data_IF_576907430708
#
_entry.id   IF_576907430708
#
_cell.length_a   1.000
_cell.length_b   1.000
_cell.length_c   1.000
_cell.angle_alpha   90.00
_cell.angle_beta   90.00
_cell.angle_gamma   90.00
#
_symmetry.space_group_name_H-M   'P 1'
#
loop_
_entity.id
_entity.type
_entity.pdbx_description
1 polymer ?
#
# COMPACT_ATOMS: atom_id res chain seq x y z
N UNK A 1 -13.11 -16.92 -33.02
CA UNK A 1 -13.02 -15.96 -32.01
C UNK A 1 -13.72 -15.59 -30.83
N UNK A 2 -13.66 -15.19 -29.91
CA UNK A 2 -14.23 -15.38 -28.60
C UNK A 2 -14.40 -13.67 -28.69
N UNK A 3 -15.64 -13.19 -28.97
CA UNK A 3 -16.37 -12.36 -28.97
C UNK A 3 -16.10 -11.29 -27.53
N UNK A 4 -16.19 -11.76 -26.23
CA UNK A 4 -15.80 -11.54 -25.21
C UNK A 4 -14.29 -10.80 -25.18
N UNK A 5 -13.61 -12.01 -25.50
CA UNK A 5 -12.13 -11.66 -25.56
C UNK A 5 -11.46 -10.35 -26.37
N UNK A 6 -12.05 -10.47 -27.36
CA UNK A 6 -12.29 -9.31 -28.42
C UNK A 6 -12.72 -7.80 -27.83
N UNK A 7 -13.79 -7.69 -26.90
CA UNK A 7 -14.43 -6.53 -26.29
C UNK A 7 -13.35 -5.96 -24.90
N UNK A 8 -13.25 -7.46 -24.27
CA UNK A 8 -12.31 -7.10 -23.08
C UNK A 8 -10.89 -6.49 -23.92
N UNK A 9 -10.36 -6.59 -24.86
CA UNK A 9 -9.30 -6.17 -25.32
C UNK A 9 -9.34 -4.78 -25.76
N UNK A 10 -10.19 -4.53 -26.26
CA UNK A 10 -10.57 -3.22 -27.02
C UNK A 10 -10.78 -2.13 -25.89
N UNK A 11 -11.71 -2.37 -24.79
CA UNK A 11 -12.24 -1.71 -23.50
C UNK A 11 -10.44 -1.93 -22.86
N UNK A 12 -9.60 -2.59 -22.66
CA UNK A 12 -8.85 -2.37 -21.99
C UNK A 12 -7.36 -1.44 -22.82
N UNK A 13 -7.35 -1.65 -24.06
CA UNK A 13 -6.62 -0.86 -24.82
C UNK A 13 -7.26 0.68 -24.70
N UNK A 14 -8.35 1.12 -24.85
CA UNK A 14 -8.97 2.69 -24.71
C UNK A 14 -8.58 3.00 -23.02
N UNK A 15 -9.14 2.21 -22.18
CA UNK A 15 -8.44 2.77 -21.09
C UNK A 15 -7.46 3.26 -20.84
N UNK A 16 -6.12 2.31 -21.29
CA UNK A 16 -5.01 2.37 -20.93
C UNK A 16 -4.27 3.41 -21.89
N UNK A 17 -4.90 3.60 -23.09
CA UNK A 17 -4.67 4.58 -24.07
C UNK A 17 -5.13 6.14 -23.55
N UNK A 18 -6.17 6.47 -23.18
CA UNK A 18 -6.62 7.15 -22.59
C UNK A 18 -6.24 7.63 -20.94
N UNK A 19 -5.36 6.97 -20.28
CA UNK A 19 -4.76 6.99 -18.94
C UNK A 19 -3.27 7.45 -19.57
N UNK A 20 -2.92 7.31 -20.75
CA UNK A 20 -1.17 7.87 -21.01
C UNK A 20 -1.57 9.42 -21.70
N UNK A 21 -2.66 9.37 -22.78
CA UNK A 21 -2.99 10.96 -22.99
C UNK A 21 -3.70 11.71 -21.74
N UNK A 22 -3.78 11.52 -20.52
CA UNK A 22 -4.52 12.11 -19.40
C UNK A 22 -2.95 12.81 -18.88
N UNK A 23 -2.51 11.66 -18.53
CA UNK A 23 -0.74 11.85 -17.92
C UNK A 23 0.03 13.00 -18.66
N UNK A 24 0.34 13.02 -20.08
CA UNK A 24 0.46 13.99 -21.02
C UNK A 24 0.46 15.04 -21.02
N UNK A 25 -0.84 14.95 -20.78
CA UNK A 25 -1.57 16.46 -20.73
C UNK A 25 -1.57 17.28 -19.66
N UNK A 26 -1.36 16.87 -18.20
CA UNK A 26 -1.84 17.63 -17.26
C UNK A 26 -0.48 16.97 -16.33
N UNK A 27 0.04 15.75 -16.68
CA UNK A 27 1.78 15.58 -15.60
C UNK A 27 2.95 15.44 -17.12
N UNK A 28 3.42 16.49 -17.79
CA UNK A 28 4.17 16.32 -19.06
C UNK A 28 5.40 15.78 -18.22
N UNK A 29 6.21 16.01 -17.06
CA UNK A 29 7.17 16.25 -17.23
C UNK A 29 7.02 14.51 -15.85
N UNK A 30 5.99 14.19 -15.98
CA UNK A 30 5.63 13.00 -14.70
C UNK A 30 6.07 12.18 -15.38
N UNK A 31 6.96 10.68 -14.60
CA UNK A 31 7.49 9.62 -15.34
C UNK A 31 6.48 8.46 -15.32
N UNK A 32 6.16 8.25 -16.83
CA UNK A 32 5.09 7.38 -17.52
C UNK A 32 5.75 6.16 -17.36
N UNK A 33 6.79 5.22 -17.35
CA UNK A 33 7.21 4.17 -16.93
C UNK A 33 6.48 3.45 -15.83
N UNK A 34 6.14 3.83 -14.93
CA UNK A 34 5.33 3.91 -13.70
C UNK A 34 3.63 3.21 -14.16
N UNK A 35 3.57 3.79 -15.38
CA UNK A 35 2.16 3.80 -15.34
C UNK A 35 2.10 2.92 -16.73
N UNK A 36 3.20 2.53 -17.54
CA UNK A 36 3.89 1.56 -18.57
C UNK A 36 3.82 -0.22 -17.80
N UNK A 37 3.96 0.01 -16.85
CA UNK A 37 4.31 -0.90 -16.21
C UNK A 37 3.08 -1.57 -15.48
N UNK A 38 2.08 -0.24 -14.86
CA UNK A 38 1.15 -0.45 -14.07
C UNK A 38 -0.15 -1.75 -15.17
N UNK A 39 0.32 -1.13 -16.54
CA UNK A 39 -0.28 -1.06 -17.92
C UNK A 39 -0.29 -2.58 -18.39
N UNK A 40 0.92 -3.00 -18.16
CA UNK A 40 1.34 -4.36 -18.33
C UNK A 40 1.07 -4.93 -17.43
N UNK A 41 0.97 -5.18 -16.52
CA UNK A 41 0.71 -6.17 -15.34
C UNK A 41 -1.23 -6.27 -15.14
N UNK A 42 -1.88 -5.36 -15.65
CA UNK A 42 -3.09 -5.31 -15.87
C UNK A 42 -3.08 -6.29 -16.90
N UNK A 43 -2.49 -5.90 -18.08
CA UNK A 43 -3.05 -6.67 -19.50
C UNK A 43 -2.64 -8.41 -19.28
N UNK A 44 -1.46 -8.28 -18.39
CA UNK A 44 -1.00 -9.65 -17.80
C UNK A 44 -2.34 -10.49 -17.40
N UNK A 45 -2.23 -9.37 -16.04
CA UNK A 45 -3.74 -9.88 -15.25
C UNK A 45 -4.76 -10.56 -15.82
N UNK A 46 -5.25 -9.54 -16.60
CA UNK A 46 -6.54 -9.75 -17.20
C UNK A 46 -6.58 -11.16 -17.91
N UNK A 47 -5.10 -10.85 -19.22
CA UNK A 47 -5.62 -12.21 -19.94
C UNK A 47 -5.22 -13.67 -19.33
N UNK A 48 -4.15 -13.66 -17.88
CA UNK A 48 -4.12 -15.13 -17.09
C UNK A 48 -5.61 -15.46 -16.76
N UNK A 49 -6.25 -14.47 -15.86
CA UNK A 49 -8.00 -14.36 -15.72
C UNK A 49 -8.68 -15.08 -16.37
N UNK A 50 -8.48 -14.76 -17.63
CA UNK A 50 -9.18 -15.00 -18.70
C UNK A 50 -9.09 -16.45 -19.07
N UNK A 51 -8.04 -17.00 -19.29
CA UNK A 51 -7.85 -17.97 -19.20
C UNK A 51 -8.00 -19.52 -17.82
N UNK A 52 -8.44 -18.88 -17.06
CA UNK A 52 -8.33 -19.63 -15.77
C UNK A 52 -10.22 -19.72 -15.43
N UNK A 53 -10.54 -18.29 -15.31
CA UNK A 53 -12.26 -18.13 -15.29
C UNK A 53 -12.57 -16.07 -16.12
N UNK A 54 -13.24 -16.94 -16.64
CA UNK A 54 -13.97 -15.89 -17.36
C UNK A 54 -14.41 -14.72 -16.46
N UNK A 55 -15.59 -15.36 -15.67
CA UNK A 55 -16.50 -14.36 -14.79
C UNK A 55 -15.10 -13.38 -14.04
N UNK A 56 -14.22 -14.08 -13.48
CA UNK A 56 -13.70 -13.28 -12.69
C UNK A 56 -12.54 -12.20 -13.54
N UNK A 57 -12.44 -12.67 -14.76
CA UNK A 57 -11.46 -11.54 -15.37
C UNK A 57 -12.54 -10.66 -15.64
N UNK A 58 -13.66 -10.61 -16.07
CA UNK A 58 -14.67 -9.18 -16.52
C UNK A 58 -14.87 -8.68 -15.22
N UNK A 59 -15.06 -9.14 -14.00
CA UNK A 59 -14.71 -8.72 -12.51
C UNK A 59 -13.48 -7.84 -12.43
N UNK A 60 -12.25 -8.41 -12.59
CA UNK A 60 -10.84 -7.56 -12.43
C UNK A 60 -11.01 -6.64 -14.00
N UNK A 61 -11.20 -6.80 -15.04
CA UNK A 61 -11.47 -5.69 -15.74
C UNK A 61 -12.62 -4.15 -15.69
N UNK A 62 -13.56 -4.50 -14.56
CA UNK A 62 -14.09 -3.44 -14.12
C UNK A 62 -13.93 -2.70 -12.97
N UNK A 63 -12.79 -3.68 -12.08
CA UNK A 63 -11.90 -3.37 -10.54
C UNK A 63 -10.63 -2.35 -11.38
N UNK A 64 -10.01 -2.54 -12.65
CA UNK A 64 -8.80 -2.11 -12.99
C UNK A 64 -9.81 -0.66 -14.11
N UNK A 65 -11.05 -0.83 -14.33
CA UNK A 65 -11.66 0.52 -15.29
C UNK A 65 -12.11 1.58 -13.82
N UNK A 66 -12.40 1.19 -12.49
CA UNK A 66 -12.95 2.04 -11.65
C UNK A 66 -11.22 2.68 -11.11
N UNK A 67 -10.19 1.91 -10.65
CA UNK A 67 -8.99 2.11 -10.42
C UNK A 67 -8.05 3.17 -11.44
N UNK A 68 -8.35 3.05 -13.03
CA UNK A 68 -7.95 3.95 -13.62
C UNK A 68 -8.73 5.50 -13.84
N UNK A 69 -10.19 5.23 -13.44
CA UNK A 69 -10.47 6.24 -13.14
C UNK A 69 -10.44 7.04 -12.55
N UNK A 70 -10.53 6.94 -11.11
CA UNK A 70 -9.16 7.34 -9.64
C UNK A 70 -8.61 7.77 -9.83
N UNK A 71 -7.41 7.29 -10.91
CA UNK A 71 -6.14 7.76 -11.07
C UNK A 71 -6.41 9.55 -12.34
N UNK A 72 -7.11 8.84 -12.64
CA UNK A 72 -7.44 10.24 -13.79
C UNK A 72 -7.66 11.27 -13.02
N UNK A 73 -8.53 11.16 -12.16
CA UNK A 73 -9.33 12.39 -11.39
C UNK A 73 -8.11 12.70 -10.20
N UNK A 74 -7.54 11.78 -9.85
CA UNK A 74 -6.18 12.60 -8.98
C UNK A 74 -5.36 13.02 -9.85
N UNK A 75 -4.77 12.45 -10.68
CA UNK A 75 -4.25 13.37 -12.08
C UNK A 75 -4.60 14.83 -12.61
N UNK A 76 -6.18 15.27 -12.81
CA UNK A 76 -6.81 16.22 -13.62
C UNK A 76 -6.73 17.45 -12.03
N UNK A 77 -7.24 16.70 -10.70
CA UNK A 77 -7.46 17.38 -9.85
C UNK A 77 -6.74 18.09 -9.05
N UNK A 78 -5.58 17.08 -8.41
CA UNK A 78 -4.64 17.20 -7.80
C UNK A 78 -3.22 17.07 -8.17
N UNK A 79 -3.31 19.26 -8.67
CA UNK A 79 -2.06 19.51 -9.66
C UNK A 79 -1.01 19.50 -8.44
N UNK A 80 -1.47 19.97 -7.19
CA UNK A 80 -0.37 20.13 -5.92
C UNK A 80 -0.44 19.60 -4.76
N UNK A 81 0.02 18.31 -4.79
CA UNK A 81 -0.45 17.74 -3.21
C UNK A 81 0.66 18.20 -2.57
N UNK A 82 1.42 19.09 -2.60
CA UNK A 82 1.62 19.89 -1.31
C UNK A 82 0.88 20.95 -0.71
N UNK A 83 -0.26 21.49 -1.28
CA UNK A 83 -1.03 21.99 -0.53
C UNK A 83 -2.07 21.15 0.65
N UNK A 84 -1.66 20.04 0.36
CA UNK A 84 -2.52 18.83 1.55
C UNK A 84 -1.81 18.64 2.36
N UNK A 85 -0.49 19.48 2.82
CA UNK A 85 0.02 19.08 3.91
C UNK A 85 -0.20 19.53 4.89
N UNK A 86 -0.92 20.70 4.86
CA UNK A 86 -2.06 21.34 5.93
C UNK A 86 -2.87 20.12 6.60
N UNK A 87 -2.85 18.91 5.91
CA UNK A 87 -4.32 18.01 6.94
C UNK A 87 -3.34 17.24 7.15
N UNK A 88 -2.17 17.07 7.74
CA UNK A 88 -1.09 16.10 8.37
C UNK A 88 -2.00 15.14 9.65
N UNK A 89 -2.40 16.06 10.30
CA UNK A 89 -2.76 15.46 11.64
C UNK A 89 -4.41 14.58 11.39
N UNK A 90 -5.17 14.70 10.10
CA UNK A 90 -6.11 14.29 9.67
C UNK A 90 -6.28 12.99 9.15
N UNK A 91 -4.63 12.84 8.39
CA UNK A 91 -3.72 11.65 8.01
C UNK A 91 -3.74 10.99 9.16
N UNK A 92 -2.74 11.38 9.91
CA UNK A 92 -2.72 10.95 11.01
C UNK A 92 -3.59 9.89 11.95
N UNK A 93 -4.61 10.37 12.06
CA UNK A 93 -5.93 10.28 12.58
C UNK A 93 -6.71 8.90 11.55
N UNK A 94 -6.66 9.62 10.55
CA UNK A 94 -7.12 8.36 9.68
C UNK A 94 -6.29 7.06 9.36
N UNK A 95 -4.81 7.40 9.70
CA UNK A 95 -3.56 5.97 9.62
C UNK A 95 -4.51 5.47 10.21
N UNK A 96 -4.13 5.46 12.19
CA UNK A 96 -4.47 5.23 13.64
C UNK A 96 -6.39 4.54 13.10
N UNK A 97 -6.59 5.54 12.45
CA UNK A 97 -8.26 4.18 12.80
C UNK A 97 -8.05 3.21 11.92
N UNK A 98 -7.76 3.32 10.11
CA UNK A 98 -7.66 2.46 9.30
C UNK A 98 -7.07 1.69 9.89
N UNK A 99 -6.07 1.65 10.17
CA UNK A 99 -5.14 0.16 10.47
C UNK A 99 -5.48 -0.80 11.62
N UNK A 100 -6.38 -0.53 12.44
CA UNK A 100 -6.41 -1.41 13.42
C UNK A 100 -8.15 -1.91 13.11
N UNK A 101 -8.73 -1.57 12.61
CA UNK A 101 -10.18 -1.64 12.11
C UNK A 101 -10.52 -2.92 11.65
N UNK A 102 -9.90 -3.33 10.51
CA UNK A 102 -10.01 -4.84 10.22
C UNK A 102 -10.37 -5.99 11.18
N UNK A 103 -8.71 -5.61 11.45
CA UNK A 103 -8.15 -7.04 13.38
C UNK A 103 -9.58 -6.47 13.98
N UNK A 104 -9.97 -5.56 14.61
CA UNK A 104 -10.66 -5.23 15.19
C UNK A 104 -11.89 -5.98 15.41
N UNK A 105 -12.31 -5.62 13.63
CA UNK A 105 -14.00 -6.06 13.29
C UNK A 105 -13.99 -8.12 13.09
N UNK A 106 -12.65 -8.14 13.18
CA UNK A 106 -12.51 -9.51 12.56
C UNK A 106 -12.84 -10.24 14.09
N UNK A 107 -12.05 -9.81 15.27
CA UNK A 107 -11.97 -9.85 16.78
C UNK A 107 -13.84 -9.66 17.34
N UNK A 108 -14.48 -8.69 16.68
CA UNK A 108 -15.41 -8.66 17.51
C UNK A 108 -16.92 -9.41 17.18
N UNK A 109 -16.65 -9.62 15.45
CA UNK A 109 -17.55 -10.84 15.09
C UNK A 109 -17.35 -12.07 14.80
N UNK A 110 -16.20 -12.47 14.98
CA UNK A 110 -15.57 -14.15 14.75
C UNK A 110 -15.52 -13.96 13.55
N UNK A 111 -15.24 -13.09 12.43
CA UNK A 111 -15.02 -12.86 10.95
C UNK A 111 -13.68 -14.23 11.04
N UNK A 112 -13.69 -15.41 10.04
CA UNK A 112 -12.15 -15.89 9.66
C UNK A 112 -11.44 -15.66 8.84
N UNK A 113 -10.34 -15.62 8.59
CA UNK A 113 -9.32 -14.91 8.29
C UNK A 113 -9.44 -15.76 6.86
N UNK A 114 -9.09 -14.76 6.06
CA UNK A 114 -9.18 -14.77 4.48
C UNK A 114 -7.38 -14.31 3.75
N UNK A 115 -7.56 -16.11 3.26
CA UNK A 115 -6.39 -16.17 2.96
C UNK A 115 -5.26 -16.36 3.77
N UNK A 116 -5.63 -16.87 5.11
CA UNK A 116 -4.80 -16.55 5.85
C UNK A 116 -4.55 -15.16 6.97
N UNK A 117 -5.36 -14.33 6.56
CA UNK A 117 -4.84 -13.05 7.04
C UNK A 117 -6.59 -12.09 7.34
N UNK A 118 -6.43 -11.54 8.63
CA UNK A 118 -6.84 -10.25 9.06
C UNK A 118 -7.54 -9.14 8.62
N UNK A 119 -7.68 -9.07 7.58
CA UNK A 119 -7.04 -7.85 6.93
C UNK A 119 -8.49 -7.49 6.32
N UNK A 120 -9.64 -7.88 6.05
CA UNK A 120 -10.76 -7.96 5.04
C UNK A 120 -11.84 -7.66 6.00
N UNK A 121 -12.98 -6.60 5.48
CA UNK A 121 -13.83 -6.35 6.24
C UNK A 121 -15.13 -6.54 4.80
N UNK A 122 -16.06 -8.01 5.37
CA UNK A 122 -16.94 -8.04 4.82
C UNK A 122 -18.29 -6.91 4.76
N UNK A 123 -18.73 -6.02 3.42
CA UNK A 123 -19.83 -4.86 3.47
C UNK A 123 -21.17 -5.65 2.40
N UNK A 124 -21.87 -6.95 2.81
CA UNK A 124 -22.41 -7.27 2.08
C UNK A 124 -21.61 -8.51 0.86
N UNK A 125 -21.94 -7.92 -0.47
CA UNK A 125 -20.73 -8.84 -1.71
C UNK A 125 -19.72 -8.07 -1.70
N UNK A 126 -19.85 -7.07 -1.12
CA UNK A 126 -18.34 -6.36 -1.20
C UNK A 126 -17.06 -6.82 -0.17
N UNK A 127 -15.68 -6.39 -0.48
CA UNK A 127 -14.79 -6.86 0.42
C UNK A 127 -14.00 -5.68 0.54
N UNK A 128 -13.37 -4.77 1.21
CA UNK A 128 -13.18 -4.00 1.53
C UNK A 128 -11.33 -4.37 2.47
N UNK A 129 -10.67 -3.61 1.95
CA UNK A 129 -9.14 -3.77 2.91
C UNK A 129 -8.81 -2.61 3.14
N UNK A 130 -9.07 -1.98 4.14
CA UNK A 130 -9.38 -0.83 5.25
C UNK A 130 -7.84 -0.74 5.12
N UNK A 131 -6.60 -1.54 5.11
CA UNK A 131 -4.90 -0.75 5.20
C UNK A 131 -4.70 -0.73 4.06
N UNK A 132 -5.47 -0.45 2.49
CA UNK A 132 -5.36 -0.43 1.49
C UNK A 132 -5.21 1.35 1.62
N UNK A 133 -6.29 2.09 2.43
CA UNK A 133 -6.64 3.22 2.11
C UNK A 133 -5.14 3.58 3.03
N UNK A 134 -4.93 2.90 4.41
CA UNK A 134 -4.21 3.37 5.52
C UNK A 134 -3.36 4.04 5.13
N UNK A 135 -2.42 2.48 3.78
CA UNK A 135 -1.03 3.28 3.20
C UNK A 135 -1.10 4.35 2.69
N UNK A 136 -2.29 4.83 2.24
CA UNK A 136 -2.27 5.46 1.40
C UNK A 136 -2.36 7.19 2.31
N UNK A 137 -2.82 7.43 3.16
CA UNK A 137 -2.55 8.02 4.81
C UNK A 137 -1.54 7.94 5.48
N UNK A 138 -1.07 6.88 5.39
CA UNK A 138 0.01 6.57 6.24
C UNK A 138 1.39 7.53 5.36
N UNK A 139 0.95 7.24 4.05
CA UNK A 139 2.16 8.58 2.64
C UNK A 139 1.98 9.78 3.07
N UNK A 140 1.30 10.23 2.81
CA UNK A 140 0.02 11.58 2.93
C UNK A 140 1.06 12.42 4.19
N UNK A 141 0.68 11.31 5.59
CA UNK A 141 1.05 11.46 6.68
C UNK A 141 2.78 12.13 7.10
N UNK A 142 3.27 10.76 6.60
CA UNK A 142 4.79 11.06 6.69
C UNK A 142 5.44 11.67 5.81
N UNK A 143 4.72 12.49 4.61
CA UNK A 143 5.81 13.48 3.95
C UNK A 143 5.14 14.87 4.43
N UNK A 144 4.28 14.72 4.78
CA UNK A 144 3.90 16.28 5.37
C UNK A 144 4.42 16.36 7.06
N UNK A 145 4.44 15.11 7.57
CA UNK A 145 5.34 15.70 8.72
C UNK A 145 6.78 15.65 8.49
N UNK A 146 7.87 14.78 7.69
CA UNK A 146 9.16 15.09 6.97
C UNK A 146 9.15 16.06 6.24
N UNK A 147 8.33 16.89 5.42
CA UNK A 147 8.27 18.50 4.93
C UNK A 147 8.77 19.40 6.11
N UNK A 148 8.38 19.00 7.24
CA UNK A 148 8.96 20.33 8.69
C UNK A 148 9.94 19.39 9.09
N UNK A 149 11.04 18.84 8.47
CA UNK A 149 11.61 18.54 9.13
C UNK A 149 13.21 19.37 9.07
N UNK A 150 13.64 19.81 9.99
CA UNK A 150 15.12 20.45 10.17
C UNK A 150 16.11 19.92 10.98
N UNK A 151 17.25 19.90 9.93
CA UNK A 151 18.50 19.12 10.16
C UNK A 151 19.10 20.13 11.22
N UNK A 152 19.07 20.06 12.63
CA UNK A 152 19.94 21.41 13.84
C UNK A 152 21.31 20.61 13.79
N UNK A 153 21.45 19.46 13.19
CA UNK A 153 22.91 18.97 13.93
C UNK A 153 22.70 18.13 15.44
N UNK A 154 21.76 17.72 15.69
CA UNK A 154 21.43 17.60 16.98
C UNK A 154 20.71 16.48 16.94
N UNK A 155 21.09 15.49 17.68
CA UNK A 155 20.34 14.16 17.72
C UNK A 155 18.56 13.94 18.51
N UNK A 156 19.06 15.00 19.69
CA UNK A 156 17.62 15.08 20.26
C UNK A 156 17.01 15.97 19.64
N UNK A 157 16.94 17.16 19.43
CA UNK A 157 16.12 17.64 17.74
C UNK A 157 15.73 16.21 16.75
N UNK A 158 16.58 15.79 16.47
CA UNK A 158 16.00 14.84 15.19
C UNK A 158 14.85 14.14 16.41
N UNK A 159 15.29 13.31 17.46
CA UNK A 159 14.01 12.36 18.15
C UNK A 159 13.06 12.88 18.30
N UNK A 160 13.19 14.26 18.85
CA UNK A 160 11.53 15.28 19.00
C UNK A 160 10.49 15.25 17.67
N UNK A 161 11.18 15.74 16.76
CA UNK A 161 10.57 15.42 14.70
C UNK A 161 10.44 14.67 14.78
N UNK A 162 10.96 13.21 14.76
CA UNK A 162 10.60 11.91 14.37
C UNK A 162 9.88 10.95 15.24
N UNK A 163 10.16 11.27 16.83
CA UNK A 163 9.35 10.24 17.29
C UNK A 163 7.82 10.30 17.00
N UNK A 164 7.24 10.83 17.08
CA UNK A 164 5.89 10.84 16.34
C UNK A 164 6.11 10.16 15.40
N UNK A 165 6.11 10.66 13.74
CA UNK A 165 5.97 10.06 12.92
C UNK A 165 6.38 8.43 12.86
N UNK A 166 7.46 7.84 13.78
CA UNK A 166 8.15 6.16 13.97
C UNK A 166 7.06 5.95 14.80
N UNK A 167 6.16 6.41 15.77
CA UNK A 167 5.05 5.92 16.47
C UNK A 167 4.21 5.41 16.01
N UNK A 168 3.61 6.50 14.65
CA UNK A 168 2.45 6.07 13.71
C UNK A 168 2.90 5.26 13.13
N UNK A 169 4.51 4.75 12.35
CA UNK A 169 4.98 4.02 11.54
C UNK A 169 4.79 2.97 12.35
N UNK A 170 5.25 2.77 13.63
CA UNK A 170 5.71 1.62 14.49
C UNK A 170 3.83 1.04 14.38
N UNK A 171 3.25 1.61 15.23
CA UNK A 171 1.57 1.38 14.82
C UNK A 171 0.78 0.59 14.25
N UNK A 172 1.85 0.98 12.64
CA UNK A 172 0.35 0.43 11.59
C UNK A 172 1.24 -0.68 11.15
N UNK A 173 2.87 -0.54 11.61
CA UNK A 173 3.23 -2.07 11.25
C UNK A 173 2.75 -2.70 12.13
N UNK A 174 2.76 -2.85 13.75
CA UNK A 174 2.30 -3.99 14.42
C UNK A 174 1.02 -4.55 14.20
N UNK A 175 0.00 -3.26 13.60
CA UNK A 175 -1.19 -3.65 13.54
C UNK A 175 -1.13 -4.73 11.89
N UNK A 176 -0.38 -4.28 11.13
CA UNK A 176 -0.11 -5.33 9.90
C UNK A 176 0.63 -7.00 10.31
N UNK A 177 1.16 -7.02 11.61
CA UNK A 177 1.83 -8.04 11.76
C UNK A 177 0.74 -8.67 12.37
N UNK A 178 -0.56 -8.27 13.48
CA UNK A 178 -1.25 -8.94 14.34
C UNK A 178 -2.64 -8.88 13.70
N UNK A 179 -2.77 -8.38 12.17
CA UNK A 179 -3.72 -9.23 11.03
C UNK A 179 -2.87 -10.15 9.84
N UNK A 180 -1.92 -10.91 10.09
CA UNK A 180 -1.17 -11.86 9.39
C UNK A 180 -0.65 -11.35 8.42
N UNK A 181 -0.61 -9.80 7.57
CA UNK A 181 -0.20 -9.92 6.62
C UNK A 181 1.01 -8.96 6.36
N UNK A 182 1.89 -10.06 6.78
CA UNK A 182 3.37 -9.59 6.19
C UNK A 182 3.62 -9.32 4.96
N UNK A 183 2.90 -9.27 4.21
CA UNK A 183 3.52 -8.90 2.73
C UNK A 183 3.08 -7.46 2.20
N UNK A 184 2.18 -6.89 3.19
CA UNK A 184 2.13 -5.42 3.42
C UNK A 184 2.47 -4.56 4.25
N UNK A 185 2.91 -5.34 5.34
CA UNK A 185 3.73 -4.89 6.42
C UNK A 185 5.22 -4.90 5.86
N UNK A 186 5.82 -5.26 5.02
CA UNK A 186 7.02 -5.53 4.09
C UNK A 186 7.25 -4.10 2.97
N UNK A 187 5.99 -3.68 2.50
CA UNK A 187 5.88 -2.59 1.60
C UNK A 187 5.63 -1.50 2.37
N UNK A 188 4.54 -1.45 3.37
CA UNK A 188 4.81 -0.15 4.24
C UNK A 188 6.18 -0.15 4.67
N UNK A 189 6.82 -1.12 5.87
CA UNK A 189 8.29 -0.72 5.61
C UNK A 189 9.02 -0.20 5.04
N UNK A 190 9.10 -0.92 3.59
CA UNK A 190 9.72 -0.01 2.51
C UNK A 190 9.51 1.57 2.20
N UNK A 191 8.06 1.66 2.25
CA UNK A 191 7.68 2.91 2.28
C UNK A 191 8.30 3.89 3.28
N UNK A 192 8.20 3.57 4.38
CA UNK A 192 8.17 4.53 5.49
C UNK A 192 10.17 4.50 5.64
N UNK A 193 10.86 3.56 5.36
CA UNK A 193 12.59 3.78 5.53
C UNK A 193 12.70 4.31 4.09
N UNK A 194 12.13 4.38 2.85
CA UNK A 194 12.45 5.60 2.00
C UNK A 194 12.36 7.12 2.28
N UNK A 195 10.86 6.85 3.04
CA UNK A 195 10.50 8.36 3.09
C UNK A 195 11.52 9.19 4.05
N UNK A 196 11.95 8.59 4.96
CA UNK A 196 12.69 8.98 6.30
C UNK A 196 13.91 8.73 5.67
N UNK A 197 14.67 8.32 4.69
CA UNK A 197 15.96 8.49 3.97
C UNK A 197 15.65 9.94 3.17
N UNK A 198 14.68 9.99 2.10
CA UNK A 198 14.30 11.31 1.44
C UNK A 198 14.71 12.59 1.70
N UNK A 199 13.91 12.43 3.67
CA UNK A 199 13.67 13.49 4.07
C UNK A 199 15.27 13.73 5.37
N UNK A 200 15.70 12.71 6.02
CA UNK A 200 16.75 13.17 6.28
C UNK A 200 18.10 13.35 6.00
N UNK A 201 18.56 12.32 4.52
CA UNK A 201 19.49 11.69 4.24
C UNK A 201 20.50 11.35 5.06
N UNK A 202 20.08 11.30 6.30
CA UNK A 202 20.91 10.19 7.74
C UNK A 202 20.63 9.01 7.19
N UNK A 203 21.89 8.47 6.77
CA UNK A 203 21.87 6.61 7.04
C UNK A 203 22.18 6.22 8.29
N UNK A 204 22.58 6.89 9.33
CA UNK A 204 22.22 5.81 10.89
C UNK A 204 20.34 5.62 11.28
N UNK A 205 19.85 6.37 10.14
CA UNK A 205 18.38 5.86 10.21
C UNK A 205 17.97 5.01 9.61
N UNK A 206 18.28 5.16 8.14
CA UNK A 206 18.40 3.34 7.76
C UNK A 206 18.73 2.52 8.41
N UNK A 207 19.72 2.12 8.98
CA UNK A 207 20.39 0.91 9.74
C UNK A 207 19.47 1.12 11.05
N UNK A 208 19.11 1.98 11.54
CA UNK A 208 18.61 1.86 13.03
C UNK A 208 17.15 1.00 12.73
N UNK A 209 16.06 1.52 11.64
CA UNK A 209 15.15 1.03 11.20
C UNK A 209 15.43 -0.34 10.43
N UNK A 210 16.11 -0.51 9.65
CA UNK A 210 16.91 -2.23 9.54
C UNK A 210 17.17 -3.58 10.72
N UNK A 211 17.80 -2.51 11.71
CA UNK A 211 18.06 -3.59 12.81
C UNK A 211 16.84 -3.33 13.75
N UNK A 212 16.19 -2.43 13.60
CA UNK A 212 14.84 -2.80 14.70
C UNK A 212 13.90 -3.60 13.63
N UNK A 213 13.84 -3.32 12.19
CA UNK A 213 12.85 -4.54 11.84
C UNK A 213 13.59 -6.06 11.74
N UNK A 214 14.87 -6.15 12.01
CA UNK A 214 15.46 -7.42 11.68
C UNK A 214 15.18 -8.15 13.28
N UNK A 215 15.40 -7.07 14.20
CA UNK A 215 15.11 -7.58 16.05
C UNK A 215 13.54 -8.11 16.03
N UNK A 216 12.38 -7.50 15.07
CA UNK A 216 11.07 -7.64 15.03
C UNK A 216 10.37 -8.90 14.27
N UNK A 217 11.83 -9.24 13.48
CA UNK A 217 11.54 -10.28 12.51
C UNK A 217 11.72 -11.62 13.10
N UNK A 218 13.01 -11.41 14.27
CA UNK A 218 12.97 -12.74 15.37
C UNK A 218 12.21 -12.99 16.14
N UNK A 219 11.55 -11.56 16.96
CA UNK A 219 10.75 -11.84 18.09
C UNK A 219 9.47 -12.40 17.24
N UNK A 220 8.79 -11.94 16.12
CA UNK A 220 7.38 -12.04 14.94
C UNK A 220 7.54 -13.51 14.73
N UNK A 221 9.07 -14.42 14.88
CA UNK A 221 9.19 -15.67 14.31
C UNK A 221 8.92 -16.50 15.20
N UNK A 222 9.11 -16.15 16.76
CA UNK A 222 9.21 -16.91 17.94
C UNK A 222 7.46 -16.60 19.11
N UNK A 223 7.23 -15.19 18.74
CA UNK A 223 6.01 -14.72 18.80
C UNK A 223 4.89 -15.38 18.44
N UNK A 224 4.90 -15.59 17.08
CA UNK A 224 3.87 -15.73 16.04
C UNK A 224 3.54 -16.78 15.59
N UNK A 225 2.91 -17.78 15.62
CA UNK A 225 2.55 -19.20 14.95
C UNK A 225 2.63 -18.98 13.10
N UNK A 226 1.85 -17.82 12.51
CA UNK A 226 1.88 -17.68 11.23
C UNK A 226 3.13 -16.95 10.66
N UNK A 227 3.82 -16.22 11.48
CA UNK A 227 5.10 -16.02 11.05
C UNK A 227 5.61 -16.98 10.93
N UNK A 228 6.36 -18.30 11.96
CA UNK A 228 6.85 -19.29 11.32
C UNK A 228 6.38 -20.06 10.11
N UNK A 229 5.22 -20.57 10.40
CA UNK A 229 4.76 -21.04 9.19
C UNK A 229 4.86 -20.38 7.81
N UNK A 230 5.19 -19.15 7.48
CA UNK A 230 5.53 -18.43 6.74
C UNK A 230 7.41 -18.73 6.08
N UNK A 231 7.85 -18.78 6.81
CA UNK A 231 9.16 -19.12 6.54
C UNK A 231 9.24 -20.44 6.67
N UNK A 232 8.55 -21.75 7.68
CA UNK A 232 8.82 -22.85 6.98
C UNK A 232 7.96 -22.69 5.38
N UNK A 233 7.28 -22.72 5.10
CA UNK A 233 6.87 -22.78 3.68
C UNK A 233 7.90 -22.02 2.80
N UNK A 234 8.47 -20.73 2.92
CA UNK A 234 9.53 -20.46 2.28
C UNK A 234 10.80 -21.50 2.38
N UNK A 235 11.29 -21.76 3.44
CA UNK A 235 12.31 -22.58 3.31
C UNK A 235 12.18 -24.11 2.27
N UNK A 236 11.02 -24.65 2.48
CA UNK A 236 10.47 -25.55 1.93
C UNK A 236 9.16 -25.35 1.36
N UNK A 237 8.74 -25.07 0.09
CA UNK A 237 7.85 -25.12 -0.34
C UNK A 237 6.99 -25.71 -0.93
N UNK A 238 7.84 -27.26 -1.11
CA UNK A 238 7.31 -28.43 -1.59
C UNK A 238 6.62 -29.13 -0.26
N UNK A 239 7.18 -28.82 0.85
CA UNK A 239 6.67 -29.87 1.69
C UNK A 239 5.67 -29.26 2.36
#
# INVERSE_FOLDING_TARGET
FDTLAIVMGVVLRVIIGYSHFVIRRYYPDGDKFILNFASVLAVVSIAMLYRIDKATSVKQLVWVTIGVIGYILVVAIIPDMSRFAKYKNIYMIATIVLMPVAFLYAKITGASAIGGAYNWISIGKFMVQPSEFGKITLVLYLAAAFSEYEDNGSIKDDIKQLIVPALVAGFSLIFLVAQADLGSALIFFGIIISLLYVATSKKLYVALSLGGATAGAILGYNLFAHVTERVMIWRNPWE
#
